data_IF_463481935417
#
_entry.id   IF_463481935417
#
_cell.length_a   1.000
_cell.length_b   1.000
_cell.length_c   1.000
_cell.angle_alpha   90.00
_cell.angle_beta   90.00
_cell.angle_gamma   90.00
#
_symmetry.space_group_name_H-M   'P 1'
#
loop_
_entity.id
_entity.type
_entity.pdbx_description
1 polymer ?
#
# COMPACT_ATOMS: atom_id res chain seq x y z
N UNK A 1 -6.33 -2.64 -23.73
CA UNK A 1 -6.51 -3.95 -22.22
C UNK A 1 -6.99 -3.13 -21.56
N UNK A 2 -7.96 -4.01 -20.21
CA UNK A 2 -8.11 -3.56 -18.88
C UNK A 2 -7.02 -4.33 -17.67
N UNK A 3 -7.06 -4.14 -16.50
CA UNK A 3 -6.45 -5.34 -15.97
C UNK A 3 -6.62 -4.61 -14.47
N UNK A 4 -7.13 -5.01 -13.64
CA UNK A 4 -7.02 -5.05 -11.84
C UNK A 4 -5.87 -5.15 -11.72
N UNK A 5 -5.03 -4.42 -10.58
CA UNK A 5 -4.02 -4.59 -10.19
C UNK A 5 -4.05 -4.35 -8.40
N UNK A 6 -2.99 -5.20 -7.85
CA UNK A 6 -2.89 -4.75 -6.46
C UNK A 6 -2.00 -3.98 -5.92
N UNK A 7 -1.60 -2.58 -5.33
CA UNK A 7 -0.49 -2.06 -5.07
C UNK A 7 -0.47 -1.96 -3.54
N UNK A 8 0.69 -2.83 -3.16
CA UNK A 8 0.69 -2.63 -1.70
C UNK A 8 1.19 -1.27 -0.80
N UNK A 9 0.63 -0.82 0.01
CA UNK A 9 1.05 0.29 0.51
C UNK A 9 1.72 0.43 1.92
N UNK A 10 3.08 1.12 1.33
CA UNK A 10 4.42 0.75 2.28
C UNK A 10 4.15 2.44 3.67
N UNK A 11 4.39 2.27 4.23
CA UNK A 11 3.86 3.37 5.67
C UNK A 11 5.75 3.66 5.63
N UNK A 12 6.00 5.02 5.74
CA UNK A 12 7.09 5.43 5.73
C UNK A 12 6.99 7.36 7.25
N UNK A 13 7.64 6.58 7.60
CA UNK A 13 8.37 7.64 8.84
C UNK A 13 7.18 8.20 9.92
N UNK A 14 7.11 6.50 10.68
CA UNK A 14 6.18 6.41 12.05
C UNK A 14 6.78 7.40 13.01
N UNK A 15 6.37 8.04 13.66
CA UNK A 15 7.07 9.07 14.42
C UNK A 15 7.36 8.05 16.03
N UNK A 16 8.16 8.09 16.16
CA UNK A 16 8.97 7.70 17.78
C UNK A 16 7.38 7.55 18.83
N UNK A 17 7.58 6.79 19.45
CA UNK A 17 6.56 6.64 20.51
C UNK A 17 5.15 6.36 20.09
N UNK A 18 5.16 6.14 18.74
CA UNK A 18 3.56 5.74 18.03
C UNK A 18 3.61 4.39 17.74
N UNK A 19 2.24 3.51 17.91
CA UNK A 19 2.20 2.16 17.17
C UNK A 19 1.02 2.72 16.41
N UNK A 20 1.34 1.28 15.10
CA UNK A 20 -0.17 1.49 14.11
C UNK A 20 -1.00 0.35 14.92
N UNK A 21 -2.41 0.34 15.25
CA UNK A 21 -3.03 0.26 16.28
C UNK A 21 -4.05 -0.65 15.33
N UNK A 22 -4.42 -0.47 13.43
CA UNK A 22 -5.14 -0.75 13.02
C UNK A 22 -4.81 0.05 11.41
N UNK A 23 -4.79 -0.56 10.85
CA UNK A 23 -5.16 -0.87 8.86
C UNK A 23 -5.83 -1.60 8.10
N UNK A 24 -7.00 -1.17 8.01
CA UNK A 24 -7.91 -2.51 7.32
C UNK A 24 -7.85 -2.33 5.71
N UNK A 25 -7.09 -1.32 4.93
CA UNK A 25 -6.41 -1.91 3.74
C UNK A 25 -5.09 -1.77 3.83
N UNK A 26 -4.31 -3.00 2.96
CA UNK A 26 -2.91 -3.53 3.34
C UNK A 26 -2.67 -2.89 1.97
N UNK A 27 -3.19 -2.29 1.33
CA UNK A 27 -2.99 -2.03 -0.32
C UNK A 27 -3.93 -1.41 -1.12
N UNK A 28 -3.70 -1.03 -1.98
CA UNK A 28 -4.96 -0.05 -3.41
C UNK A 28 -5.12 -1.04 -4.66
N UNK A 29 -6.16 -1.34 -4.22
CA UNK A 29 -6.87 -2.31 -5.97
C UNK A 29 -6.86 -1.20 -6.69
N UNK A 30 -5.75 -0.87 -8.00
CA UNK A 30 -6.11 0.10 -9.30
C UNK A 30 -6.68 -0.68 -10.61
N UNK A 31 -7.66 -0.04 -11.02
CA UNK A 31 -7.77 -0.85 -12.76
C UNK A 31 -7.07 0.16 -13.67
N UNK A 32 -6.02 -0.51 -14.28
CA UNK A 32 -5.41 0.00 -15.27
C UNK A 32 -5.90 0.09 -16.74
N UNK A 33 -5.66 0.84 -17.66
CA UNK A 33 -6.08 0.15 -19.05
C UNK A 33 -4.62 0.97 -19.96
N UNK A 34 -4.15 0.02 -20.95
CA UNK A 34 -3.15 0.15 -21.80
C UNK A 34 -3.12 -0.94 -22.76
N UNK A 35 -1.53 -0.97 -23.40
CA UNK A 35 -0.93 -2.12 -24.17
C UNK A 35 -0.97 -3.30 -22.93
N UNK A 36 -1.04 -4.52 -23.48
CA UNK A 36 -1.08 -5.86 -22.96
C UNK A 36 0.88 -5.43 -22.13
N UNK A 37 1.44 -5.46 -23.09
CA UNK A 37 2.76 -5.68 -22.86
C UNK A 37 3.55 -4.89 -21.58
N UNK A 38 2.85 -3.30 -21.65
CA UNK A 38 3.07 -3.04 -20.44
C UNK A 38 2.07 -3.20 -19.27
N UNK A 39 1.14 -3.81 -19.13
CA UNK A 39 0.53 -3.93 -18.11
C UNK A 39 0.69 -5.27 -17.53
N UNK A 40 1.74 -6.35 -18.39
CA UNK A 40 2.46 -7.47 -18.46
C UNK A 40 3.56 -7.06 -17.23
N UNK A 41 4.14 -6.23 -17.99
CA UNK A 41 5.74 -5.48 -17.40
C UNK A 41 5.55 -5.07 -15.67
N UNK A 42 4.19 -4.47 -15.43
CA UNK A 42 3.58 -3.71 -14.27
C UNK A 42 3.32 -5.46 -13.21
N UNK A 43 2.62 -6.09 -13.63
CA UNK A 43 2.60 -7.21 -13.15
C UNK A 43 3.95 -7.91 -12.65
N UNK A 44 5.07 -8.19 -13.23
CA UNK A 44 6.30 -8.28 -13.06
C UNK A 44 7.44 -7.46 -12.60
N UNK A 45 6.90 -6.11 -12.36
CA UNK A 45 7.20 -5.01 -11.27
C UNK A 45 7.40 -5.17 -9.69
N UNK A 46 7.96 -3.93 -9.02
CA UNK A 46 7.27 -4.08 -7.97
C UNK A 46 6.62 -2.48 -7.93
N UNK A 47 5.77 -2.22 -8.08
CA UNK A 47 5.01 -1.20 -8.06
C UNK A 47 4.39 -0.93 -6.20
N UNK A 48 4.74 0.14 -5.54
CA UNK A 48 3.97 0.75 -4.57
C UNK A 48 3.56 1.98 -4.08
N UNK A 49 2.77 2.03 -3.42
CA UNK A 49 2.49 3.33 -2.95
C UNK A 49 3.15 3.78 -1.57
N UNK A 50 3.50 5.13 -1.24
CA UNK A 50 3.94 5.38 -0.39
C UNK A 50 3.76 6.21 0.31
N UNK A 51 3.33 6.02 1.59
CA UNK A 51 2.35 6.85 2.58
C UNK A 51 3.24 7.29 3.72
N UNK A 52 3.45 8.47 3.68
CA UNK A 52 3.74 9.08 4.76
C UNK A 52 3.37 9.73 6.21
N UNK A 53 3.72 8.97 7.17
CA UNK A 53 2.89 8.84 8.14
C UNK A 53 3.35 9.81 9.16
N UNK A 54 4.85 10.80 8.97
CA UNK A 54 5.33 11.77 10.13
C UNK A 54 3.83 13.10 9.89
N UNK A 55 3.18 13.46 8.93
CA UNK A 55 1.95 14.04 9.03
C UNK A 55 0.43 13.31 9.63
N UNK A 56 0.91 12.22 10.19
CA UNK A 56 -0.06 11.47 10.77
C UNK A 56 -0.30 12.15 12.35
N UNK A 57 -1.01 11.76 13.20
CA UNK A 57 -1.68 12.22 14.41
C UNK A 57 -2.37 11.00 15.23
N UNK A 58 -2.33 11.03 16.45
CA UNK A 58 -3.10 9.89 17.67
C UNK A 58 -4.61 10.10 16.94
N UNK A 59 -5.13 8.87 17.38
CA UNK A 59 -6.66 8.51 16.63
C UNK A 59 -6.51 7.90 15.23
N UNK A 60 -7.95 7.91 15.03
CA UNK A 60 -8.20 7.36 13.57
C UNK A 60 -8.02 8.81 12.55
N UNK A 61 -7.62 8.40 11.41
CA UNK A 61 -7.16 9.15 10.36
C UNK A 61 -7.93 8.42 9.20
N UNK A 62 -8.59 9.45 8.38
CA UNK A 62 -8.97 8.87 6.60
C UNK A 62 -7.80 9.94 6.04
N UNK A 63 -7.55 9.03 5.34
CA UNK A 63 -5.49 9.88 4.43
C UNK A 63 -6.35 9.45 2.97
N UNK A 64 -6.60 10.44 1.98
CA UNK A 64 -6.97 10.06 1.22
C UNK A 64 -6.19 10.05 0.40
N UNK A 65 -6.22 8.53 -0.86
CA UNK A 65 -5.10 7.74 -1.44
C UNK A 65 -5.22 8.91 -3.15
N UNK A 66 -4.17 9.83 -3.23
CA UNK A 66 -3.54 10.18 -4.77
C UNK A 66 -3.32 8.95 -5.55
N UNK A 67 -3.92 8.55 -6.80
CA UNK A 67 -3.47 7.49 -7.67
C UNK A 67 -2.76 7.77 -8.62
N UNK A 68 -1.87 9.72 -8.66
CA UNK A 68 -0.95 9.49 -9.67
C UNK A 68 0.30 9.92 -8.94
N UNK A 69 0.34 9.30 -7.42
CA UNK A 69 1.65 8.77 -7.10
C UNK A 69 1.92 7.38 -6.91
N UNK A 70 1.31 6.94 -7.58
CA UNK A 70 1.45 5.40 -8.11
C UNK A 70 2.51 5.47 -9.32
N UNK A 71 3.54 5.00 -9.64
CA UNK A 71 4.65 5.41 -10.40
C UNK A 71 3.89 3.79 -11.33
N UNK A 72 3.37 4.50 -12.44
CA UNK A 72 2.78 3.35 -13.66
C UNK A 72 3.74 3.81 -15.11
N UNK A 73 4.45 2.75 -15.74
CA UNK A 73 4.86 3.05 -17.26
C UNK A 73 3.95 4.02 -18.16
N UNK A 74 4.72 4.48 -18.89
CA UNK A 74 4.29 5.44 -20.01
C UNK A 74 3.20 4.93 -20.91
N UNK A 75 1.74 5.56 -21.34
CA UNK A 75 0.54 4.26 -22.00
C UNK A 75 0.14 3.89 -20.93
N UNK A 76 0.10 3.77 -19.71
CA UNK A 76 -1.02 2.90 -18.73
C UNK A 76 -2.04 3.85 -18.13
N UNK A 77 -3.03 4.05 -18.34
CA UNK A 77 -3.80 4.95 -17.22
C UNK A 77 -4.31 4.45 -16.39
N UNK A 78 -4.76 4.70 -15.37
CA UNK A 78 -5.52 4.58 -14.59
C UNK A 78 -7.08 4.64 -14.60
N UNK A 79 -8.11 3.92 -14.72
CA UNK A 79 -9.50 4.17 -15.22
C UNK A 79 -10.21 4.05 -13.91
N UNK A 80 -10.10 3.40 -12.70
CA UNK A 80 -10.74 3.15 -11.31
C UNK A 80 -9.72 2.98 -10.45
N UNK A 81 -9.69 2.90 -8.81
CA UNK A 81 -8.99 2.43 -8.08
C UNK A 81 -9.68 2.34 -6.73
N UNK A 82 -9.65 1.81 -5.70
CA UNK A 82 -10.96 1.43 -4.64
C UNK A 82 -9.46 1.11 -3.16
N UNK A 83 -9.50 1.76 -2.35
CA UNK A 83 -10.35 2.06 -1.06
C UNK A 83 -9.86 3.68 -1.98
N UNK A 84 -10.80 4.82 -1.64
CA UNK A 84 -10.43 6.31 -1.77
C UNK A 84 -9.99 6.89 -0.94
N UNK A 85 -9.85 6.31 0.15
CA UNK A 85 -9.37 6.69 1.60
C UNK A 85 -9.12 5.41 2.20
N UNK A 86 -7.21 5.89 3.17
CA UNK A 86 -7.27 4.94 4.14
C UNK A 86 -7.52 5.09 5.42
N UNK A 87 -8.38 4.61 5.99
CA UNK A 87 -8.22 4.97 7.63
C UNK A 87 -6.79 4.51 8.06
N UNK A 88 -6.31 4.82 9.14
CA UNK A 88 -5.33 4.41 9.35
C UNK A 88 -5.62 4.75 11.48
N UNK A 89 -5.59 3.89 12.09
CA UNK A 89 -5.30 4.20 13.77
C UNK A 89 -3.96 4.45 13.97
N UNK A 90 -3.57 5.23 15.48
CA UNK A 90 -2.41 5.65 15.36
C UNK A 90 -2.48 5.47 16.75
N UNK A 91 -2.23 4.93 17.83
CA UNK A 91 -2.22 5.23 19.13
C UNK A 91 -0.37 5.54 19.65
N UNK A 92 -0.85 6.07 21.38
CA UNK A 92 0.42 6.42 21.63
C UNK A 92 1.26 4.74 21.78
N UNK A 93 3.06 4.36 22.02
CA UNK A 93 3.77 3.23 22.31
C UNK A 93 3.76 3.90 23.99
N UNK A 94 2.24 2.24 24.28
CA UNK A 94 1.94 2.55 25.96
C UNK A 94 2.82 1.07 26.00
N UNK A 95 4.09 0.30 26.14
CA UNK A 95 5.25 -0.50 26.44
C UNK A 95 4.39 -1.79 26.16
N UNK A 96 3.87 -1.90 25.00
CA UNK A 96 2.99 -3.58 24.96
C UNK A 96 3.07 -3.60 23.07
N UNK A 97 4.12 -4.29 22.75
CA UNK A 97 4.47 -4.91 21.17
C UNK A 97 3.59 -5.46 21.02
N UNK A 98 2.50 -4.39 20.34
CA UNK A 98 1.38 -5.51 19.74
C UNK A 98 1.88 -5.44 18.24
N UNK A 99 2.30 -6.49 17.98
CA UNK A 99 3.28 -6.96 17.21
C UNK A 99 2.48 -6.24 15.60
N UNK A 100 2.83 -5.60 14.82
CA UNK A 100 2.68 -5.12 13.83
C UNK A 100 2.81 -6.20 12.97
N UNK A 101 1.73 -7.55 12.85
CA UNK A 101 1.46 -8.19 11.53
C UNK A 101 1.40 -7.56 10.57
N UNK A 102 2.56 -7.03 9.89
CA UNK A 102 3.22 -6.90 8.42
C UNK A 102 2.77 -8.50 7.69
N UNK A 103 1.42 -8.20 7.29
CA UNK A 103 1.10 -8.95 6.76
C UNK A 103 1.65 -8.22 4.72
N UNK A 104 2.92 -9.09 5.22
CA UNK A 104 3.14 -9.61 3.95
C UNK A 104 2.89 -10.54 3.09
N UNK A 105 1.60 -9.58 2.52
CA UNK A 105 1.13 -10.41 1.27
C UNK A 105 1.87 -10.09 0.18
N UNK A 106 3.68 -10.37 0.24
CA UNK A 106 4.56 -10.93 -0.83
C UNK A 106 4.26 -12.52 -0.29
N UNK A 107 3.51 -13.25 -1.17
CA UNK A 107 4.41 -14.76 -1.20
C UNK A 107 5.28 -15.01 -0.96
N UNK A 108 5.93 -15.50 0.03
CA UNK A 108 7.60 -16.08 0.14
C UNK A 108 7.66 -16.72 -1.39
N UNK A 109 8.97 -16.35 -2.16
CA UNK A 109 9.37 -16.84 -2.98
C UNK A 109 9.62 -18.76 -2.82
N UNK A 110 8.86 -19.94 -3.46
CA UNK A 110 8.88 -20.87 -3.04
C UNK A 110 10.76 -21.27 -3.10
N UNK A 111 11.28 -21.69 -2.16
CA UNK A 111 12.16 -22.17 -1.77
C UNK A 111 13.45 -21.67 -0.58
N UNK A 112 13.46 -22.45 0.14
CA UNK A 112 15.16 -23.67 0.41
C UNK A 112 14.98 -24.31 1.62
N UNK A 113 14.87 -25.05 1.56
CA UNK A 113 14.84 -26.77 2.23
C UNK A 113 16.45 -26.42 3.62
N UNK A 114 16.20 -27.16 4.47
CA UNK A 114 17.18 -27.61 5.23
C UNK A 114 16.71 -29.18 5.49
#
# INVERSE_FOLDING_TARGET
>A
MEADLFVPVRLEGLPNGMILVEQPAKGIEIRVRGPESRIQSIQGGRIGYTLDMTAVRLGVQSIPIDPARIQLPMGVSIVGFSPKTLAIELARESRKALGVTVALSGEPPPGKEV
#
